data_IF_201066142464
#
_entry.id   IF_201066142464
#
_cell.length_a   1.000
_cell.length_b   1.000
_cell.length_c   1.000
_cell.angle_alpha   90.00
_cell.angle_beta   90.00
_cell.angle_gamma   90.00
#
_symmetry.space_group_name_H-M   'P 1'
#
loop_
_entity.id
_entity.type
_entity.pdbx_description
1 polymer ?
#
# COMPACT_ATOMS: atom_id res chain seq x y z
N UNK A 1 -21.71 6.19 17.74
CA UNK A 1 -20.57 5.49 16.52
C UNK A 1 -19.63 5.00 17.77
N UNK A 2 -19.86 3.25 18.15
CA UNK A 2 -19.18 3.07 18.17
C UNK A 2 -17.24 3.14 18.34
N UNK A 3 -17.14 4.08 19.22
CA UNK A 3 -15.56 4.63 19.36
C UNK A 3 -14.36 3.62 19.35
N UNK A 4 -14.57 2.66 19.67
CA UNK A 4 -13.59 1.15 19.10
C UNK A 4 -13.71 0.54 17.54
N UNK A 5 -14.70 1.36 16.73
CA UNK A 5 -14.61 0.74 15.65
C UNK A 5 -14.18 2.27 14.69
N UNK A 6 -14.21 3.06 15.16
CA UNK A 6 -13.47 4.26 14.38
C UNK A 6 -12.10 4.32 15.01
N UNK A 7 -10.96 3.35 16.07
CA UNK A 7 -10.17 3.33 16.41
C UNK A 7 -9.16 2.34 15.89
N UNK A 8 -9.95 1.42 15.53
CA UNK A 8 -9.94 0.03 14.88
C UNK A 8 -9.51 0.10 13.52
N UNK A 9 -10.53 1.22 12.83
CA UNK A 9 -10.17 1.40 11.27
C UNK A 9 -8.73 2.17 10.95
N UNK A 10 -8.80 3.66 11.96
CA UNK A 10 -7.85 4.02 11.70
C UNK A 10 -6.40 3.65 12.01
N UNK A 11 -6.01 2.89 13.30
CA UNK A 11 -4.75 2.02 13.90
C UNK A 11 -4.84 0.93 13.52
N UNK A 12 -6.00 0.63 12.92
CA UNK A 12 -5.52 -1.46 12.43
C UNK A 12 -4.64 -1.30 10.86
N UNK A 13 -4.70 -0.40 9.79
CA UNK A 13 -3.73 -0.25 8.97
C UNK A 13 -2.24 0.08 9.44
N UNK A 14 -2.00 0.51 10.20
CA UNK A 14 -0.78 0.88 11.06
C UNK A 14 -0.03 -0.04 11.56
N UNK A 15 -0.74 -1.08 12.72
CA UNK A 15 -0.51 -2.10 13.15
C UNK A 15 0.07 -2.91 12.23
N UNK A 16 -0.26 -3.26 11.49
CA UNK A 16 0.41 -4.21 10.11
C UNK A 16 1.93 -4.35 10.01
N UNK A 17 2.00 -2.84 10.51
CA UNK A 17 3.75 -2.46 9.97
C UNK A 17 4.62 -2.61 11.20
N UNK A 18 3.78 -2.79 12.27
CA UNK A 18 5.36 -3.38 13.47
C UNK A 18 5.74 -4.11 13.28
N UNK A 19 5.48 -5.27 13.00
CA UNK A 19 6.36 -6.49 13.02
C UNK A 19 7.51 -5.89 11.49
N UNK A 20 7.30 -5.46 10.44
CA UNK A 20 8.40 -4.90 9.68
C UNK A 20 9.19 -4.25 9.98
N UNK A 21 9.13 -3.29 11.10
CA UNK A 21 9.97 -2.84 11.71
C UNK A 21 10.66 -3.24 12.29
N UNK A 22 10.30 -4.24 13.08
CA UNK A 22 10.61 -5.13 14.17
C UNK A 22 12.05 -6.24 12.92
N UNK A 23 11.41 -6.89 11.65
CA UNK A 23 12.34 -7.21 11.14
C UNK A 23 13.15 -6.58 10.75
N UNK A 24 13.04 -5.49 10.55
CA UNK A 24 14.18 -4.44 9.89
C UNK A 24 15.14 -4.26 10.69
N UNK A 25 14.83 -3.87 12.32
CA UNK A 25 15.81 -3.87 12.88
C UNK A 25 16.35 -4.60 13.70
N UNK A 26 16.21 -5.74 13.83
CA UNK A 26 16.77 -7.16 14.22
C UNK A 26 17.89 -8.02 12.65
N UNK A 27 17.68 -8.08 11.75
CA UNK A 27 18.13 -8.28 10.25
C UNK A 27 19.13 -6.77 9.82
N UNK A 28 18.69 -5.86 10.38
CA UNK A 28 19.77 -4.61 9.87
C UNK A 28 19.67 -4.23 8.45
N UNK A 29 18.52 -5.28 8.05
CA UNK A 29 18.57 -4.58 6.52
C UNK A 29 17.27 -4.77 6.14
N UNK A 30 16.99 -3.97 4.74
CA UNK A 30 15.78 -3.61 4.52
C UNK A 30 15.19 -3.90 3.02
N UNK A 31 16.10 -5.19 3.08
CA UNK A 31 15.88 -5.68 1.47
C UNK A 31 14.43 -6.90 1.41
N UNK A 32 13.79 -6.90 2.38
CA UNK A 32 12.76 -7.63 2.24
C UNK A 32 11.50 -6.75 2.21
N UNK A 33 11.60 -5.36 1.84
CA UNK A 33 10.35 -4.39 2.27
C UNK A 33 10.56 -2.92 1.24
N UNK A 34 9.32 -2.67 0.37
CA UNK A 34 9.73 -1.67 -1.24
C UNK A 34 9.22 -0.72 -0.63
N UNK A 35 10.68 0.09 -0.44
CA UNK A 35 10.13 1.99 -0.78
C UNK A 35 9.50 2.25 -1.65
N UNK A 36 8.93 1.74 -2.67
CA UNK A 36 8.07 2.10 -3.42
C UNK A 36 6.44 1.87 -2.47
N UNK A 37 5.93 0.96 -1.67
CA UNK A 37 5.11 0.70 -1.08
C UNK A 37 4.92 2.02 -0.12
N UNK A 38 5.95 2.51 0.19
CA UNK A 38 5.69 3.65 0.91
C UNK A 38 5.31 4.50 0.57
N UNK A 39 6.11 5.18 -0.77
CA UNK A 39 5.52 6.02 -1.83
C UNK A 39 4.33 6.38 -2.72
N UNK A 40 3.73 5.44 -2.40
CA UNK A 40 2.61 5.05 -3.14
C UNK A 40 1.57 5.19 -1.86
N UNK A 41 1.26 4.82 -0.90
CA UNK A 41 0.65 4.90 0.05
C UNK A 41 0.51 6.66 1.10
N UNK A 42 2.24 7.06 0.89
CA UNK A 42 2.09 8.62 0.73
C UNK A 42 1.49 9.14 -0.33
N UNK A 43 1.28 8.86 -1.07
CA UNK A 43 0.77 9.82 -2.51
C UNK A 43 -0.80 9.49 -2.14
N UNK A 44 -1.24 8.28 -1.92
CA UNK A 44 -2.22 8.02 -1.89
C UNK A 44 -3.53 8.98 -0.49
N UNK A 45 -2.49 8.58 0.97
CA UNK A 45 -3.11 8.94 1.66
C UNK A 45 -3.11 10.95 1.76
N UNK A 46 -1.71 11.13 1.14
CA UNK A 46 -2.28 12.57 0.95
C UNK A 46 -3.27 13.41 0.27
N UNK A 47 -3.85 12.54 -1.48
CA UNK A 47 -4.73 12.29 -1.88
C UNK A 47 -5.66 12.55 -1.22
N UNK A 48 -5.99 11.61 -0.28
CA UNK A 48 -7.13 11.29 0.64
C UNK A 48 -7.61 12.99 1.41
N UNK A 49 -6.49 13.25 1.99
CA UNK A 49 -6.84 14.35 2.48
C UNK A 49 -7.78 15.57 1.92
N UNK A 50 -7.10 15.64 0.40
CA UNK A 50 -7.91 16.66 -0.44
C UNK A 50 -8.56 16.34 -0.99
N UNK A 51 -9.17 14.68 -0.77
CA UNK A 51 -10.53 14.46 -1.17
C UNK A 51 -11.84 14.67 0.34
N UNK A 52 -10.87 14.39 1.56
CA UNK A 52 -11.67 15.06 2.26
C UNK A 52 -12.18 16.43 2.99
N UNK A 53 -11.23 17.58 2.15
CA UNK A 53 -11.40 18.79 2.39
C UNK A 53 -12.91 19.04 1.02
N UNK A 54 -12.30 18.76 0.25
CA UNK A 54 -13.56 18.67 -0.51
C UNK A 54 -14.75 18.34 -0.46
N UNK A 55 -15.17 16.88 0.27
CA UNK A 55 -16.01 16.03 0.71
C UNK A 55 -15.47 15.80 1.87
N UNK A 56 -16.27 15.57 3.21
CA UNK A 56 -16.40 15.91 4.29
C UNK A 56 -16.59 13.96 4.32
N UNK A 57 -15.98 13.29 4.85
CA UNK A 57 -15.99 11.85 5.49
C UNK A 57 -15.87 11.66 6.62
N UNK A 58 -15.99 10.37 7.33
CA UNK A 58 -15.76 9.84 8.78
C UNK A 58 -14.61 10.26 8.84
N UNK A 59 -14.12 10.93 10.28
CA UNK A 59 -12.80 11.67 10.62
C UNK A 59 -11.98 10.35 10.85
N UNK A 60 -12.81 9.26 11.44
CA UNK A 60 -11.91 7.85 11.62
C UNK A 60 -10.99 7.57 10.41
N UNK A 61 -11.10 7.80 8.85
CA UNK A 61 -10.83 7.27 7.57
C UNK A 61 -9.57 8.67 7.57
N UNK A 62 -10.09 10.20 8.52
CA UNK A 62 -8.76 10.92 8.04
C UNK A 62 -7.51 10.80 8.67
N UNK A 63 -8.24 10.33 10.08
CA UNK A 63 -7.17 9.97 11.18
C UNK A 63 -6.01 8.22 10.28
N UNK A 64 -6.69 8.00 9.71
CA UNK A 64 -6.49 6.94 9.26
C UNK A 64 -4.95 7.24 8.14
N UNK A 65 -5.62 8.06 7.41
CA UNK A 65 -4.64 8.91 6.35
C UNK A 65 -3.65 9.30 7.08
N UNK A 66 -3.79 10.48 7.76
CA UNK A 66 -2.82 10.92 8.86
C UNK A 66 -1.74 10.23 9.68
N UNK A 67 -2.22 8.92 10.35
CA UNK A 67 -1.58 8.05 10.85
C UNK A 67 -0.56 7.36 9.61
N UNK A 68 -0.88 7.11 8.49
CA UNK A 68 -0.60 6.69 7.62
C UNK A 68 0.80 7.32 7.12
N UNK A 69 0.73 8.46 6.61
CA UNK A 69 1.49 9.67 6.36
C UNK A 69 3.01 9.62 7.11
N UNK A 70 2.79 9.66 8.41
CA UNK A 70 3.53 9.24 10.08
C UNK A 70 4.38 8.57 9.82
N UNK A 71 3.62 7.19 9.99
CA UNK A 71 4.00 5.49 9.93
C UNK A 71 5.10 5.25 8.46
N UNK A 72 4.76 6.03 7.18
CA UNK A 72 5.32 5.54 5.96
C UNK A 72 6.32 6.38 6.16
N UNK A 73 6.53 7.82 6.32
CA UNK A 73 7.79 8.13 6.25
C UNK A 73 8.78 7.97 7.41
N UNK A 74 8.14 7.17 8.50
CA UNK A 74 9.37 6.74 9.38
C UNK A 74 9.64 5.22 8.78
N UNK A 75 9.17 4.32 8.36
CA UNK A 75 9.46 3.63 7.89
C UNK A 75 10.04 3.51 6.31
N UNK A 76 9.67 4.93 5.75
CA UNK A 76 11.04 4.92 4.52
C UNK A 76 12.41 5.47 4.82
N UNK A 77 12.33 6.02 6.13
CA UNK A 77 13.42 6.62 6.75
C UNK A 77 14.20 5.42 7.22
N UNK A 78 13.43 3.94 7.62
CA UNK A 78 13.99 3.03 8.20
C UNK A 78 14.91 2.10 7.18
N UNK A 79 13.86 2.13 5.89
CA UNK A 79 14.68 1.64 4.67
C UNK A 79 15.85 2.25 3.93
N UNK A 80 15.62 3.37 4.00
CA UNK A 80 17.06 4.38 3.97
C UNK A 80 18.30 3.97 4.99
N UNK A 81 18.19 4.27 5.94
CA UNK A 81 19.14 3.68 7.05
C UNK A 81 19.68 2.28 6.97
N UNK A 82 18.48 1.43 6.77
CA UNK A 82 19.20 -0.08 6.47
C UNK A 82 19.37 -0.37 4.90
N UNK A 83 19.36 0.23 4.47
CA UNK A 83 19.46 -0.11 2.77
C UNK A 83 21.09 -0.60 2.52
N UNK A 84 20.85 -2.24 2.24
CA UNK A 84 22.31 -2.57 1.35
C UNK A 84 23.08 -2.05 0.53
N UNK A 85 23.53 -2.79 0.28
CA UNK A 85 24.79 -2.22 -0.94
C UNK A 85 24.28 -2.88 -2.29
N UNK A 86 23.55 -3.66 -2.24
CA UNK A 86 23.13 -4.85 -3.27
C UNK A 86 21.48 -4.05 -3.78
N UNK A 87 20.69 -3.41 -2.99
CA UNK A 87 19.95 -2.70 -3.63
C UNK A 87 19.80 -1.88 -4.74
N UNK A 88 21.09 -1.34 -5.18
CA UNK A 88 21.33 -0.52 -6.03
C UNK A 88 21.38 -1.30 -7.67
N UNK A 89 20.72 -1.20 -8.44
CA UNK A 89 20.75 -2.11 -9.61
C UNK A 89 22.61 -1.31 -10.51
N UNK A 90 22.84 -2.08 -10.23
CA UNK A 90 23.72 -2.44 -11.54
C UNK A 90 23.79 -1.63 -12.81
N UNK A 91 24.38 -0.50 -13.18
CA UNK A 91 24.12 -0.31 -14.35
C UNK A 91 24.47 -0.90 -15.67
N UNK A 92 23.89 -1.92 -16.07
CA UNK A 92 23.92 -2.19 -17.74
C UNK A 92 23.35 -3.60 -17.68
N UNK A 93 23.11 -4.38 -16.98
CA UNK A 93 23.23 -6.07 -16.57
C UNK A 93 21.66 -6.12 -15.94
N UNK A 94 20.81 -5.10 -15.32
CA UNK A 94 19.35 -5.78 -14.54
C UNK A 94 18.20 -4.38 -15.01
N UNK A 95 18.32 -3.88 -15.55
CA UNK A 95 17.82 -2.79 -16.16
C UNK A 95 16.34 -3.17 -16.74
N UNK A 96 16.09 -4.30 -17.20
CA UNK A 96 14.72 -5.03 -17.40
C UNK A 96 13.43 -5.77 -16.18
N UNK A 97 14.83 -5.98 -15.39
CA UNK A 97 13.81 -7.03 -14.27
C UNK A 97 13.19 -6.15 -13.14
N UNK A 98 13.20 -5.07 -12.62
CA UNK A 98 12.86 -3.98 -11.68
C UNK A 98 11.37 -3.47 -12.08
N UNK A 99 10.52 -3.30 -11.18
CA UNK A 99 9.28 -2.66 -12.06
C UNK A 99 9.46 -1.09 -12.07
N UNK A 100 9.06 -0.24 -12.85
CA UNK A 100 9.03 0.97 -13.01
C UNK A 100 9.15 1.68 -11.98
N UNK A 101 7.99 1.41 -11.46
CA UNK A 101 7.76 2.36 -10.20
C UNK A 101 8.48 2.31 -9.08
N UNK A 102 8.90 0.48 -8.82
CA UNK A 102 10.06 0.49 -7.70
C UNK A 102 10.85 1.43 -8.11
N UNK A 103 11.46 1.04 -9.28
CA UNK A 103 13.06 2.49 -9.97
C UNK A 103 12.41 3.64 -9.79
N UNK A 104 11.75 4.48 -9.91
CA UNK A 104 11.19 5.71 -9.35
C UNK A 104 11.32 6.26 -8.46
N UNK A 105 10.98 5.72 -7.53
CA UNK A 105 11.27 5.23 -5.63
C UNK A 105 12.46 4.97 -5.16
N UNK A 106 13.66 4.90 -5.93
CA UNK A 106 14.72 4.40 -5.09
C UNK A 106 15.99 5.50 -5.02
N UNK A 107 15.03 6.55 -4.39
CA UNK A 107 16.19 7.81 -4.44
C UNK A 107 16.94 7.59 -3.33
N UNK A 108 18.13 8.32 -2.98
CA UNK A 108 19.20 7.68 -1.90
C UNK A 108 19.04 7.96 -0.69
N UNK A 109 18.55 9.45 -0.43
CA UNK A 109 18.12 9.98 1.03
C UNK A 109 16.99 10.51 0.94
N UNK A 110 16.40 10.75 1.82
CA UNK A 110 14.72 11.01 2.89
C UNK A 110 14.62 12.34 2.44
N UNK A 111 15.49 13.29 2.30
CA UNK A 111 15.52 14.59 1.54
C UNK A 111 14.55 14.59 0.53
N UNK A 112 14.99 13.66 -0.45
CA UNK A 112 14.48 13.84 -1.97
C UNK A 112 12.72 13.26 -2.13
N UNK A 113 12.60 12.39 -1.34
CA UNK A 113 11.32 12.19 -1.14
C UNK A 113 9.94 13.34 -0.43
N UNK A 114 11.17 14.10 0.78
CA UNK A 114 10.30 15.32 0.74
C UNK A 114 10.28 16.24 0.25
N UNK A 115 11.03 16.42 -0.36
CA UNK A 115 11.13 17.48 -1.61
C UNK A 115 10.40 17.20 -2.49
N UNK A 116 9.84 15.61 -3.23
CA UNK A 116 8.91 15.62 -3.97
C UNK A 116 7.60 15.51 -3.27
N UNK A 117 7.48 14.88 -1.82
CA UNK A 117 6.12 15.02 -1.47
C UNK A 117 5.54 16.79 -1.08
N UNK A 118 6.42 17.78 -0.65
CA UNK A 118 6.25 19.22 -0.63
C UNK A 118 5.75 19.80 -2.31
N UNK A 119 6.53 19.36 -2.75
CA UNK A 119 6.03 19.87 -4.46
C UNK A 119 5.21 19.30 -4.65
N UNK A 120 4.74 18.13 -4.55
CA UNK A 120 3.33 17.27 -4.67
C UNK A 120 1.46 17.45 -3.85
N UNK A 121 2.44 18.34 -3.05
CA UNK A 121 1.37 18.66 -2.23
C UNK A 121 0.97 20.33 -2.57
N UNK A 122 2.23 20.64 -2.71
CA UNK A 122 1.50 22.39 -3.36
C UNK A 122 1.22 22.01 -4.37
N UNK A 123 1.03 21.13 -5.72
CA UNK A 123 0.64 21.07 -6.80
C UNK A 123 -1.12 21.08 -6.43
N UNK A 124 -1.21 19.79 -5.70
CA UNK A 124 -2.45 19.29 -5.36
C UNK A 124 -3.48 20.76 -4.69
N UNK A 125 -2.60 21.51 -3.48
CA UNK A 125 -3.09 22.80 -2.95
C UNK A 125 -3.60 23.92 -3.96
N UNK A 126 -2.68 24.00 -5.19
CA UNK A 126 -3.00 25.02 -5.91
C UNK A 126 -4.29 24.51 -6.33
N UNK A 127 -4.11 23.23 -6.98
CA UNK A 127 -5.61 22.32 -8.15
C UNK A 127 -6.74 22.49 -7.56
N UNK A 128 -6.22 22.36 -6.23
CA UNK A 128 -7.74 22.28 -5.00
C UNK A 128 -7.99 23.64 -4.86
N UNK A 129 -7.49 24.80 -4.70
CA UNK A 129 -8.44 26.11 -4.62
C UNK A 129 -8.39 26.12 -6.19
N UNK A 130 -8.33 26.11 -7.00
CA UNK A 130 -8.71 26.14 -7.98
C UNK A 130 -10.28 25.71 -8.56
N UNK A 131 -10.15 24.51 -8.14
CA UNK A 131 -11.18 23.36 -8.35
C UNK A 131 -12.05 22.71 -7.55
N UNK A 132 -11.96 23.11 -6.15
CA UNK A 132 -12.64 22.75 -5.17
C UNK A 132 -13.92 22.68 -5.74
N UNK A 133 -14.72 23.70 -6.14
CA UNK A 133 -16.09 24.03 -6.19
C UNK A 133 -16.84 23.09 -7.48
N UNK A 134 -16.24 22.27 -8.23
CA UNK A 134 -16.22 21.21 -9.07
C UNK A 134 -16.27 19.92 -8.28
N UNK A 135 -17.80 19.41 -8.25
CA UNK A 135 -17.58 18.27 -7.13
C UNK A 135 -17.43 16.70 -8.78
N UNK A 136 -16.75 17.28 -9.70
CA UNK A 136 -16.13 17.03 -10.83
C UNK A 136 -14.73 15.92 -10.67
N UNK A 137 -13.81 17.25 -9.88
CA UNK A 137 -12.50 17.71 -9.58
C UNK A 137 -12.24 16.73 -7.84
N UNK A 138 -13.68 16.47 -7.13
CA UNK A 138 -13.41 16.14 -5.64
C UNK A 138 -13.55 14.69 -5.87
N UNK A 139 -14.78 14.42 -6.50
CA UNK A 139 -14.36 13.19 -7.11
C UNK A 139 -13.64 12.10 -7.78
N UNK A 140 -12.98 13.11 -8.48
CA UNK A 140 -11.57 12.35 -9.21
C UNK A 140 -10.55 12.23 -8.28
N UNK A 141 -10.53 12.72 -7.31
CA UNK A 141 -9.13 13.15 -6.27
C UNK A 141 -9.55 11.92 -5.45
N UNK A 142 -10.54 11.71 -4.80
CA UNK A 142 -11.22 10.64 -4.15
C UNK A 142 -11.21 9.30 -5.21
N UNK A 143 -11.32 9.09 -6.74
CA UNK A 143 -11.29 7.79 -6.90
C UNK A 143 -9.52 7.62 -6.88
N UNK A 144 -8.89 8.45 -7.87
CA UNK A 144 -7.68 8.20 -7.78
C UNK A 144 -6.42 8.30 -6.52
N UNK A 145 -7.20 8.65 -5.46
CA UNK A 145 -6.75 8.23 -4.02
C UNK A 145 -6.92 6.91 -3.61
N UNK A 146 -7.83 6.22 -3.60
CA UNK A 146 -8.45 5.19 -3.34
C UNK A 146 -7.89 3.93 -4.12
N UNK A 147 -7.86 4.39 -5.48
CA UNK A 147 -7.47 3.12 -6.55
C UNK A 147 -5.68 2.98 -6.29
N UNK A 148 -5.36 4.48 -6.20
CA UNK A 148 -3.68 3.83 -5.96
C UNK A 148 -3.32 2.95 -5.13
N UNK A 149 -4.00 2.96 -3.83
CA UNK A 149 -4.05 2.00 -2.75
C UNK A 149 -4.54 0.78 -3.23
N UNK A 150 -5.58 0.24 -3.59
CA UNK A 150 -6.40 -0.54 -4.44
C UNK A 150 -5.28 -1.73 -4.91
N UNK A 151 -4.20 -0.81 -5.61
CA UNK A 151 -3.51 -1.60 -7.00
C UNK A 151 -2.54 -1.80 -6.68
N UNK A 152 -1.69 -1.78 -5.19
CA UNK A 152 -0.94 -2.24 -3.90
C UNK A 152 -1.06 -3.93 -4.34
N UNK A 153 -1.81 -4.99 -4.15
CA UNK A 153 -2.00 -6.10 -4.13
C UNK A 153 -1.74 -6.66 -5.80
N UNK A 154 -1.55 -5.79 -7.02
CA UNK A 154 -1.73 -6.51 -8.46
C UNK A 154 -0.22 -7.10 -8.34
N UNK A 155 1.01 -6.08 -7.80
CA UNK A 155 2.45 -6.81 -8.49
C UNK A 155 2.60 -7.94 -7.74
N UNK A 156 2.02 -8.43 -6.35
CA UNK A 156 2.06 -9.76 -5.93
C UNK A 156 1.06 -10.65 -6.44
N UNK A 157 -0.26 -10.36 -6.85
CA UNK A 157 -0.92 -11.63 -7.90
C UNK A 157 0.06 -12.06 -9.54
N UNK A 158 0.55 -11.01 -10.05
CA UNK A 158 1.07 -11.46 -11.18
C UNK A 158 2.57 -11.98 -10.63
N UNK A 159 3.38 -11.41 -9.63
CA UNK A 159 4.47 -12.30 -9.26
C UNK A 159 3.80 -13.77 -8.94
N UNK A 160 3.08 -14.25 -8.45
CA UNK A 160 2.45 -15.44 -8.13
C UNK A 160 2.28 -16.02 -9.50
N UNK A 161 1.51 -15.75 -10.39
CA UNK A 161 1.06 -16.38 -11.27
C UNK A 161 2.45 -16.42 -12.45
N UNK A 162 2.99 -15.66 -12.54
CA UNK A 162 4.33 -15.73 -13.06
C UNK A 162 5.59 -17.12 -12.57
N UNK A 163 5.64 -16.79 -11.34
CA UNK A 163 6.32 -18.21 -10.73
C UNK A 163 5.05 -19.47 -10.67
N UNK A 164 4.01 -19.42 -10.66
CA UNK A 164 3.16 -20.56 -10.52
C UNK A 164 3.37 -21.27 -8.76
N UNK A 165 3.57 -20.22 -7.85
CA UNK A 165 4.02 -20.65 -6.77
C UNK A 165 3.94 -19.47 -6.17
N UNK A 166 3.29 -20.03 -4.59
CA UNK A 166 3.36 -18.56 -3.71
C UNK A 166 4.28 -18.82 -2.16
N UNK A 167 5.31 -19.53 -2.61
CA UNK A 167 6.36 -19.61 -1.75
C UNK A 167 6.77 -18.32 -1.13
N UNK A 168 6.91 -18.24 -0.43
CA UNK A 168 8.09 -16.51 0.21
C UNK A 168 7.00 -15.06 0.67
N UNK A 169 5.57 -15.66 0.25
CA UNK A 169 4.55 -14.92 0.70
C UNK A 169 3.81 -15.76 2.47
N UNK A 170 3.92 -14.84 3.34
CA UNK A 170 3.29 -15.63 4.59
C UNK A 170 1.81 -15.65 4.33
N UNK A 171 1.27 -16.71 5.14
CA UNK A 171 -0.11 -17.12 4.57
C UNK A 171 -0.66 -16.09 5.96
N UNK A 172 -0.32 -15.98 7.43
CA UNK A 172 -0.51 -15.27 8.16
C UNK A 172 -1.01 -13.56 7.83
N UNK A 173 0.05 -12.80 6.94
CA UNK A 173 -0.35 -11.44 6.10
C UNK A 173 -1.48 -11.71 5.40
N UNK A 174 -1.01 -12.69 4.36
CA UNK A 174 -2.63 -12.78 3.45
C UNK A 174 -3.65 -12.67 4.04
N UNK A 175 -3.53 -13.86 5.43
CA UNK A 175 -5.35 -13.69 6.24
C UNK A 175 -5.50 -12.09 6.74
N UNK A 176 -4.46 -11.40 7.20
CA UNK A 176 -4.18 -9.96 7.88
C UNK A 176 -5.22 -9.17 6.99
N UNK A 177 -4.63 -9.29 5.61
CA UNK A 177 -4.76 -8.61 4.28
C UNK A 177 -6.79 -8.41 4.03
N UNK A 178 -6.68 -10.07 3.89
CA UNK A 178 -8.23 -10.08 3.94
C UNK A 178 -9.26 -9.94 4.92
N UNK A 179 -8.91 -10.33 5.73
CA UNK A 179 -9.70 -9.87 6.90
C UNK A 179 -9.53 -8.24 6.66
N UNK A 180 -8.69 -7.41 7.02
CA UNK A 180 -8.50 -6.02 7.48
C UNK A 180 -9.44 -5.67 5.82
N UNK A 181 -9.54 -5.70 5.11
CA UNK A 181 -9.84 -5.46 3.47
C UNK A 181 -11.41 -5.52 4.00
N UNK A 182 -12.18 -7.04 4.24
CA UNK A 182 -13.38 -7.17 4.81
C UNK A 182 -13.48 -6.45 5.77
N UNK A 183 -13.07 -5.97 7.06
CA UNK A 183 -13.35 -5.41 7.69
C UNK A 183 -13.57 -3.59 7.41
N UNK A 184 -12.83 -2.74 6.40
CA UNK A 184 -13.07 -1.66 6.05
C UNK A 184 -13.89 -2.12 4.89
N UNK A 185 -14.37 -2.82 4.16
CA UNK A 185 -15.66 -2.72 3.36
C UNK A 185 -17.06 -2.67 4.33
N UNK A 186 -16.96 -4.09 5.15
CA UNK A 186 -18.29 -3.54 6.13
C UNK A 186 -17.92 -2.02 6.44
N UNK A 187 -17.13 -1.12 7.31
CA UNK A 187 -17.02 0.09 7.41
C UNK A 187 -17.52 0.81 6.39
N UNK A 188 -17.14 0.90 5.32
CA UNK A 188 -17.11 1.55 4.65
C UNK A 188 -19.43 1.53 4.11
N UNK A 189 -19.83 0.65 4.02
CA UNK A 189 -21.23 -0.04 3.98
C UNK A 189 -21.91 0.92 5.01
N UNK A 190 -21.28 0.47 6.27
CA UNK A 190 -21.91 0.68 7.98
C UNK A 190 -21.70 2.50 7.73
N UNK A 191 -21.14 2.88 7.43
CA UNK A 191 -20.84 4.48 7.75
C UNK A 191 -21.65 5.01 6.45
N UNK A 192 -21.93 4.57 5.38
CA UNK A 192 -22.21 5.34 4.56
C UNK A 192 -21.20 6.41 3.84
N UNK A 193 -19.87 5.49 3.47
CA UNK A 193 -19.12 6.41 3.04
C UNK A 193 -19.43 6.63 1.62
N UNK A 194 -18.35 7.90 1.12
CA UNK A 194 -18.14 8.03 -0.20
C UNK A 194 -18.27 6.88 -0.72
N UNK A 195 -18.66 6.75 -2.35
CA UNK A 195 -18.95 5.66 -3.39
C UNK A 195 -17.13 5.24 -3.08
N UNK A 196 -16.64 5.96 -3.90
CA UNK A 196 -15.25 5.84 -3.72
C UNK A 196 -14.52 4.58 -3.17
N UNK A 197 -14.83 4.65 -1.73
CA UNK A 197 -14.20 3.87 -0.58
C UNK A 197 -14.69 2.75 -0.75
N UNK A 198 -16.49 2.06 -1.22
CA UNK A 198 -16.85 0.96 -0.85
C UNK A 198 -16.51 0.44 -2.73
N UNK A 199 -16.41 1.09 -3.89
CA UNK A 199 -16.16 0.68 -4.99
C UNK A 199 -14.24 0.35 -4.49
N UNK A 200 -13.42 1.00 -3.93
CA UNK A 200 -12.15 0.48 -4.32
C UNK A 200 -12.15 -0.49 -2.98
N UNK A 201 -13.08 -0.36 -2.11
CA UNK A 201 -12.59 -1.69 -1.04
C UNK A 201 -12.86 -2.87 -1.84
N UNK A 202 -14.28 -2.83 -1.92
CA UNK A 202 -14.57 -4.37 -2.95
C UNK A 202 -13.80 -4.66 -4.08
N UNK A 203 -13.13 -4.05 -5.06
CA UNK A 203 -11.63 -4.14 -5.61
C UNK A 203 -10.75 -4.84 -4.57
N UNK A 204 -10.22 -4.23 -3.65
CA UNK A 204 -9.74 -4.61 -2.97
C UNK A 204 -9.45 -5.99 -2.24
N UNK A 205 -10.81 -6.23 -1.61
CA UNK A 205 -11.33 -7.85 -1.22
C UNK A 205 -11.34 -8.48 -2.22
N UNK A 206 -11.65 -8.14 -3.90
CA UNK A 206 -11.35 -9.03 -4.96
C UNK A 206 -9.84 -9.71 -5.38
N UNK A 207 -9.10 -8.94 -4.74
CA UNK A 207 -7.62 -8.82 -4.95
C UNK A 207 -6.96 -9.75 -4.17
N UNK A 208 -7.60 -9.67 -2.86
CA UNK A 208 -7.48 -10.70 -1.90
C UNK A 208 -7.91 -12.06 -1.71
N UNK A 209 -9.26 -12.13 -2.70
CA UNK A 209 -9.86 -13.22 -2.98
C UNK A 209 -8.87 -13.61 -3.73
N UNK A 210 -8.69 -13.38 -4.99
CA UNK A 210 -7.37 -13.83 -5.91
C UNK A 210 -6.04 -14.25 -5.69
N UNK A 211 -5.73 -13.61 -4.15
CA UNK A 211 -4.40 -14.08 -4.01
C UNK A 211 -4.36 -15.47 -3.04
N UNK A 212 -5.83 -15.82 -1.98
CA UNK A 212 -6.06 -16.78 -1.46
C UNK A 212 -6.38 -17.93 -2.67
N UNK A 213 -6.97 -17.69 -4.04
CA UNK A 213 -7.47 -18.43 -4.72
C UNK A 213 -5.90 -19.12 -5.10
N UNK A 214 -4.97 -18.37 -5.76
CA UNK A 214 -3.35 -18.68 -6.02
C UNK A 214 -2.80 -19.62 -5.07
N UNK A 215 -3.01 -19.41 -3.60
CA UNK A 215 -2.27 -20.16 -2.28
C UNK A 215 -3.22 -21.71 -2.38
N UNK A 216 -4.28 -21.66 -2.97
CA UNK A 216 -4.80 -23.08 -2.47
C UNK A 216 -4.52 -23.65 -3.89
N UNK A 217 -4.23 -22.98 -5.11
CA UNK A 217 -4.16 -23.39 -6.63
C UNK A 217 -2.83 -24.01 -6.40
N UNK A 218 -1.57 -23.29 -5.82
CA UNK A 218 -0.04 -23.60 -5.74
C UNK A 218 0.66 -24.55 -4.64
N UNK A 219 -0.10 -24.40 -3.80
CA UNK A 219 0.20 -25.36 -2.54
C UNK A 219 0.41 -26.81 -3.20
N UNK A 220 -0.17 -27.44 -4.05
CA UNK A 220 -0.75 -28.65 -4.46
C UNK A 220 1.32 -28.76 -5.75
N UNK A 221 1.40 -27.93 -6.14
CA UNK A 221 2.85 -28.35 -7.07
C UNK A 221 4.23 -28.12 -6.37
N UNK A 222 4.27 -27.43 -4.82
CA UNK A 222 5.53 -27.64 -4.93
C UNK A 222 6.24 -29.23 -4.20
N UNK A 223 4.84 -29.98 -3.65
CA UNK A 223 5.16 -31.06 -3.34
C UNK A 223 5.62 -32.35 -4.27
N UNK A 224 5.25 -31.97 -5.82
CA UNK A 224 5.79 -32.67 -6.66
C UNK A 224 7.16 -32.67 -7.20
N UNK A 225 7.71 -31.34 -6.79
CA UNK A 225 9.26 -31.08 -7.31
C UNK A 225 9.98 -31.71 -6.67
N UNK A 226 10.26 -32.64 -5.17
CA UNK A 226 11.31 -33.11 -5.02
C UNK A 226 10.76 -34.64 -5.05
N UNK A 227 10.47 -35.43 -6.11
CA UNK A 227 9.98 -36.42 -6.01
C UNK A 227 10.79 -36.82 -7.57
N UNK A 228 12.12 -36.11 -7.76
CA UNK A 228 12.74 -36.52 -8.85
C UNK A 228 13.84 -37.46 -8.52
N UNK A 229 13.77 -38.95 -9.22
CA UNK A 229 14.91 -39.42 -8.43
C UNK A 229 16.27 -39.12 -8.99
N UNK A 230 17.07 -39.22 -8.26
CA UNK A 230 18.80 -39.13 -9.04
C UNK A 230 19.37 -39.76 -9.66
#
# INVERSE_FOLDING_TARGET
MDTALQVAIAVGPVLGYIDQVRVMRASRSSNGFSMAVCGILLVSSILRIFFWLGQHFDNALLYQSILMILVQLFLLNLCIQYRTAESFPEPGLSSGAIPMMQRFWQWPSLYHYIHFLLGFTLVFTILHVLFSWSSFYVSLIGVLSLAIEATLPLPQIRKNHERGSTEGFSLAVMAAWALGDLFKCYYYVYTTAPLQFTICGFFQLSADAVLVVQWVRYRGKSASRFNLPI
#
